data_IF_682980251272
#
_entry.id   IF_682980251272
#
_cell.length_a   1.000
_cell.length_b   1.000
_cell.length_c   1.000
_cell.angle_alpha   90.00
_cell.angle_beta   90.00
_cell.angle_gamma   90.00
#
_symmetry.space_group_name_H-M   'P 1'
#
loop_
_entity.id
_entity.type
_entity.pdbx_description
1 polymer ?
#
# COMPACT_ATOMS: atom_id res chain seq x y z
N UNK A 1 65.18 21.97 -23.36
CA UNK A 1 63.75 22.30 -24.11
C UNK A 1 62.76 21.24 -23.37
N UNK A 2 63.14 20.35 -22.83
CA UNK A 2 62.72 19.32 -22.32
C UNK A 2 62.01 19.39 -20.72
N UNK A 3 62.53 20.59 -20.52
CA UNK A 3 61.61 21.03 -18.70
C UNK A 3 60.91 21.95 -19.08
N UNK A 4 60.89 22.78 -20.66
CA UNK A 4 59.47 23.60 -20.35
C UNK A 4 58.47 23.28 -21.22
N UNK A 5 58.49 21.97 -21.96
CA UNK A 5 57.50 21.03 -22.29
C UNK A 5 56.54 20.13 -20.56
N UNK A 6 57.54 19.50 -19.85
CA UNK A 6 56.86 19.01 -18.61
C UNK A 6 56.32 19.93 -17.93
N UNK A 7 56.93 21.31 -17.70
CA UNK A 7 56.19 22.51 -17.39
C UNK A 7 54.81 23.24 -17.79
N UNK A 8 54.60 22.93 -18.98
CA UNK A 8 53.52 23.17 -19.65
C UNK A 8 52.34 22.08 -19.37
N UNK A 9 52.94 20.51 -19.73
CA UNK A 9 51.83 19.56 -19.09
C UNK A 9 51.32 19.48 -18.05
N UNK A 10 52.43 19.61 -17.00
CA UNK A 10 51.69 19.47 -15.61
C UNK A 10 50.50 20.93 -15.39
N UNK A 11 51.08 22.22 -16.06
CA UNK A 11 49.62 23.15 -15.81
C UNK A 11 48.62 23.09 -16.56
N UNK A 12 48.65 22.25 -17.77
CA UNK A 12 47.55 22.13 -18.78
C UNK A 12 46.90 21.38 -17.71
N UNK A 13 47.41 19.70 -17.36
CA UNK A 13 46.54 19.05 -16.64
C UNK A 13 46.20 19.16 -15.00
N UNK A 14 46.69 20.56 -14.47
CA UNK A 14 45.97 20.96 -13.23
C UNK A 14 44.65 22.19 -13.91
N UNK A 15 44.78 22.95 -14.87
CA UNK A 15 43.83 23.08 -15.41
C UNK A 15 42.46 22.62 -16.00
N UNK A 16 42.70 21.36 -16.32
CA UNK A 16 41.84 20.12 -16.57
C UNK A 16 41.25 19.84 -15.01
N UNK A 17 41.84 19.61 -14.35
CA UNK A 17 41.74 18.79 -12.71
C UNK A 17 41.06 19.78 -12.29
N UNK A 18 40.69 21.04 -12.05
CA UNK A 18 40.26 22.10 -12.06
C UNK A 18 38.72 22.43 -12.62
N UNK A 19 38.99 22.44 -13.69
CA UNK A 19 37.39 22.35 -14.91
C UNK A 19 36.59 21.15 -14.39
N UNK A 20 37.57 19.90 -14.35
CA UNK A 20 36.62 18.68 -13.90
C UNK A 20 35.66 18.83 -12.31
N UNK A 21 37.06 19.52 -11.50
CA UNK A 21 36.27 19.56 -10.36
C UNK A 21 35.60 20.39 -10.00
N UNK A 22 35.06 21.47 -10.70
CA UNK A 22 34.38 22.41 -10.89
C UNK A 22 32.79 21.79 -11.31
N UNK A 23 32.84 20.91 -12.48
CA UNK A 23 31.41 20.51 -12.91
C UNK A 23 31.22 19.52 -12.14
N UNK A 24 31.78 18.73 -11.32
CA UNK A 24 31.39 18.02 -10.89
C UNK A 24 30.51 18.52 -9.35
N UNK A 25 31.51 19.61 -8.86
CA UNK A 25 30.74 20.34 -7.93
C UNK A 25 29.56 21.25 -8.04
N UNK A 26 29.68 21.78 -9.24
CA UNK A 26 28.23 22.28 -9.95
C UNK A 26 27.01 21.19 -10.02
N UNK A 27 27.92 20.67 -10.76
CA UNK A 27 26.59 19.27 -11.05
C UNK A 27 26.17 18.62 -9.83
N UNK A 28 26.81 17.81 -8.66
CA UNK A 28 26.32 17.36 -7.33
C UNK A 28 25.63 18.96 -6.79
N UNK A 29 25.79 20.48 -6.69
CA UNK A 29 24.53 21.39 -6.64
C UNK A 29 23.09 21.73 -7.08
N UNK A 30 23.33 21.07 -8.33
CA UNK A 30 21.70 20.60 -9.06
C UNK A 30 21.40 19.41 -9.26
N UNK A 31 22.10 18.46 -8.92
CA UNK A 31 21.24 16.90 -8.99
C UNK A 31 20.54 16.89 -7.35
N UNK A 32 21.68 17.20 -6.34
CA UNK A 32 21.08 16.89 -5.40
C UNK A 32 19.57 17.23 -4.53
N UNK A 33 19.00 18.41 -5.15
CA UNK A 33 17.81 19.16 -5.11
C UNK A 33 16.63 18.41 -5.59
N UNK A 34 17.22 18.22 -7.00
CA UNK A 34 16.47 17.68 -7.83
C UNK A 34 16.03 16.37 -7.89
N UNK A 35 16.97 15.19 -7.12
CA UNK A 35 16.31 14.28 -6.49
C UNK A 35 15.69 14.29 -5.05
N UNK A 36 16.14 15.23 -4.42
CA UNK A 36 15.46 15.73 -3.12
C UNK A 36 13.88 16.21 -3.47
N UNK A 37 13.21 17.40 -4.34
CA UNK A 37 12.35 16.96 -5.33
C UNK A 37 11.51 16.43 -6.02
N UNK A 38 12.26 15.09 -6.54
CA UNK A 38 12.02 13.73 -6.97
C UNK A 38 11.42 13.11 -5.81
N UNK A 39 11.89 12.68 -4.66
CA UNK A 39 11.83 12.19 -3.80
C UNK A 39 10.41 12.78 -2.67
N UNK A 40 10.86 14.10 -2.61
CA UNK A 40 9.86 14.58 -2.06
C UNK A 40 8.22 14.66 -2.77
N UNK A 41 8.33 14.24 -3.79
CA UNK A 41 7.03 14.12 -4.98
C UNK A 41 6.81 12.54 -5.10
N UNK A 42 7.68 11.70 -4.51
CA UNK A 42 7.69 10.31 -4.29
C UNK A 42 6.86 10.51 -2.99
N UNK A 43 6.63 11.47 -2.56
CA UNK A 43 6.09 11.46 -0.91
C UNK A 43 5.05 10.37 -0.71
N UNK A 44 5.77 9.52 0.14
CA UNK A 44 4.50 8.75 1.02
C UNK A 44 3.48 9.09 1.03
N UNK A 45 2.17 8.68 0.08
CA UNK A 45 0.87 9.05 0.31
C UNK A 45 0.29 8.64 1.22
N UNK A 46 0.27 9.24 1.76
CA UNK A 46 -0.16 9.10 3.46
C UNK A 46 -1.66 8.87 3.33
N UNK A 47 -2.14 7.79 3.24
CA UNK A 47 -3.31 7.14 3.24
C UNK A 47 -3.81 7.34 4.12
N UNK A 48 -4.66 8.93 3.91
CA UNK A 48 -5.89 8.99 5.19
C UNK A 48 -7.14 8.19 5.45
N UNK A 49 -6.88 8.01 6.55
CA UNK A 49 -8.11 7.21 7.15
C UNK A 49 -9.44 7.83 6.83
N UNK A 50 -10.47 6.69 6.64
CA UNK A 50 -11.77 6.18 6.20
C UNK A 50 -12.40 7.11 7.48
N UNK A 51 -13.23 8.73 7.40
CA UNK A 51 -13.66 9.13 8.83
C UNK A 51 -15.01 8.03 8.73
N UNK A 52 -15.00 7.46 10.05
CA UNK A 52 -15.74 6.98 10.66
C UNK A 52 -15.41 5.59 10.57
N UNK A 53 -14.47 5.29 10.06
CA UNK A 53 -13.71 3.68 10.29
C UNK A 53 -13.66 3.05 11.46
N UNK A 54 -12.77 3.95 12.09
CA UNK A 54 -12.69 3.81 13.82
C UNK A 54 -13.48 3.88 14.65
N UNK A 55 -14.66 4.80 14.46
CA UNK A 55 -15.84 4.96 15.17
C UNK A 55 -16.55 3.61 15.10
N UNK A 56 -16.83 2.70 13.77
CA UNK A 56 -17.33 1.68 13.28
C UNK A 56 -16.46 0.26 14.18
N UNK A 57 -15.25 0.74 14.08
CA UNK A 57 -14.67 -0.48 14.69
C UNK A 57 -14.47 -0.50 16.26
N UNK A 58 -15.08 0.64 16.72
CA UNK A 58 -14.89 1.10 18.12
C UNK A 58 -16.15 -0.04 18.97
N UNK A 59 -17.50 0.52 17.97
CA UNK A 59 -18.44 -0.41 17.94
C UNK A 59 -18.45 -1.88 18.50
N UNK A 60 -17.53 -2.39 17.46
CA UNK A 60 -17.25 -3.70 17.30
C UNK A 60 -16.29 -4.18 18.82
N UNK A 61 -15.35 -3.51 19.00
CA UNK A 61 -14.60 -3.76 19.85
C UNK A 61 -15.18 -3.38 21.41
N UNK A 62 -15.99 -2.59 21.77
CA UNK A 62 -15.88 -2.04 22.99
C UNK A 62 -17.28 -2.09 23.36
N UNK A 63 -18.00 -1.99 22.20
CA UNK A 63 -19.77 -2.38 22.61
C UNK A 63 -20.12 -3.31 22.20
N UNK A 64 -19.12 -4.00 21.50
CA UNK A 64 -19.77 -5.72 20.63
C UNK A 64 -20.81 -5.63 19.88
N UNK A 65 -21.11 -3.82 19.42
CA UNK A 65 -22.77 -3.99 18.44
C UNK A 65 -22.05 -4.14 17.46
N UNK A 66 -22.21 -5.51 16.86
CA UNK A 66 -22.03 -5.54 15.66
C UNK A 66 -23.00 -5.19 14.25
N UNK A 67 -24.13 -4.86 14.87
CA UNK A 67 -25.09 -4.67 14.01
C UNK A 67 -25.08 -3.08 13.57
N UNK A 68 -24.83 -2.32 14.67
CA UNK A 68 -24.98 -0.86 14.90
C UNK A 68 -23.39 -0.77 13.76
N UNK A 69 -22.24 -1.36 14.11
CA UNK A 69 -21.11 -1.07 13.01
C UNK A 69 -21.20 -1.58 11.58
N UNK A 70 -21.97 -2.44 11.71
CA UNK A 70 -22.50 -2.86 10.02
C UNK A 70 -23.38 -1.91 9.62
N UNK A 71 -24.08 -1.35 10.17
CA UNK A 71 -24.94 0.01 9.38
C UNK A 71 -24.28 1.14 9.11
N UNK A 72 -22.90 1.30 9.60
CA UNK A 72 -22.09 1.94 9.76
C UNK A 72 -21.26 2.04 8.22
N UNK A 73 -20.49 0.72 8.07
CA UNK A 73 -20.22 0.60 7.26
C UNK A 73 -20.40 0.36 6.00
N UNK A 74 -21.73 0.07 5.78
CA UNK A 74 -22.79 -0.06 4.73
C UNK A 74 -22.69 1.54 4.19
N UNK A 75 -22.85 2.48 5.13
CA UNK A 75 -22.89 3.73 4.84
C UNK A 75 -21.67 4.04 4.32
N UNK A 76 -20.63 3.83 4.74
CA UNK A 76 -19.15 4.18 4.51
C UNK A 76 -18.88 3.67 3.06
N UNK A 77 -19.52 2.15 2.74
CA UNK A 77 -19.67 1.27 1.42
C UNK A 77 -20.20 2.57 0.42
N UNK A 78 -21.49 3.12 0.59
CA UNK A 78 -22.26 4.38 -0.13
C UNK A 78 -21.28 5.14 -0.59
N UNK A 79 -21.14 5.78 0.10
CA UNK A 79 -19.71 6.92 0.10
C UNK A 79 -18.70 6.76 -1.07
N UNK A 80 -18.28 5.43 -0.74
CA UNK A 80 -16.77 4.90 -1.33
C UNK A 80 -17.06 4.76 -2.88
N UNK A 81 -18.43 4.12 -3.10
CA UNK A 81 -18.24 3.54 -4.45
C UNK A 81 -17.57 4.83 -5.43
N UNK A 82 -18.33 6.16 -5.05
CA UNK A 82 -17.66 7.56 -6.10
C UNK A 82 -16.22 7.78 -5.99
N UNK A 83 -15.33 6.96 -4.83
CA UNK A 83 -14.34 7.16 -5.12
C UNK A 83 -13.11 6.40 -4.97
N UNK A 84 -12.06 6.80 -5.74
CA UNK A 84 -10.92 5.74 -6.48
C UNK A 84 -9.76 5.70 -5.40
N UNK A 85 -10.75 4.55 -4.47
CA UNK A 85 -9.78 4.80 -3.17
C UNK A 85 -9.93 3.24 -3.17
N UNK A 86 -9.39 1.93 -3.99
CA UNK A 86 -9.27 0.64 -3.33
C UNK A 86 -8.68 -0.01 -2.03
N UNK A 87 -7.77 1.23 -1.63
CA UNK A 87 -7.31 0.30 -0.31
C UNK A 87 -7.87 0.48 1.19
N UNK A 88 -8.81 1.63 0.97
CA UNK A 88 -9.83 1.73 2.11
C UNK A 88 -11.31 1.18 1.52
N UNK A 89 -11.28 0.73 0.36
CA UNK A 89 -12.33 -0.34 0.07
C UNK A 89 -12.16 -1.43 0.58
N UNK A 90 -11.34 -2.32 0.44
CA UNK A 90 -10.59 -3.23 0.56
C UNK A 90 -10.43 -3.41 2.49
N UNK A 91 -10.51 -2.54 2.78
CA UNK A 91 -10.22 -2.34 5.15
C UNK A 91 -12.11 -2.17 4.98
N UNK A 92 -12.76 -1.74 4.54
CA UNK A 92 -14.12 -1.81 4.81
C UNK A 92 -14.41 -3.05 4.20
N UNK A 93 -14.13 -3.95 3.16
CA UNK A 93 -14.79 -5.39 3.02
C UNK A 93 -14.32 -6.04 3.79
N UNK A 94 -12.86 -6.12 4.19
CA UNK A 94 -12.23 -6.62 5.51
C UNK A 94 -13.70 -7.02 6.60
N UNK A 95 -13.90 -5.44 7.08
CA UNK A 95 -14.92 -5.39 8.09
C UNK A 95 -15.77 -6.11 7.82
N UNK A 96 -16.51 -5.84 7.23
CA UNK A 96 -17.86 -6.77 6.81
C UNK A 96 -17.78 -7.79 7.05
N UNK A 97 -17.11 -8.48 5.74
CA UNK A 97 -16.88 -10.28 5.82
C UNK A 97 -16.37 -10.70 7.05
N UNK A 98 -15.60 -10.08 8.02
CA UNK A 98 -15.34 -10.53 9.72
C UNK A 98 -16.93 -10.48 10.30
N UNK A 99 -17.36 -9.48 10.34
CA UNK A 99 -18.85 -9.37 11.16
C UNK A 99 -19.68 -10.90 10.43
N UNK A 100 -19.95 -10.98 8.99
CA UNK A 100 -20.24 -11.76 8.73
C UNK A 100 -20.20 -13.54 8.75
N UNK A 101 -18.74 -13.29 9.20
CA UNK A 101 -17.90 -14.53 9.53
C UNK A 101 -18.16 -15.28 11.03
N UNK A 102 -18.21 -14.10 11.45
CA UNK A 102 -18.65 -13.80 13.13
C UNK A 102 -20.40 -14.26 13.21
N UNK A 103 -20.68 -14.03 12.58
CA UNK A 103 -22.16 -14.38 12.51
C UNK A 103 -22.81 -15.54 11.89
N UNK A 104 -22.08 -16.65 11.49
CA UNK A 104 -21.74 -17.69 10.77
C UNK A 104 -22.34 -17.72 9.52
N UNK A 105 -22.45 -16.37 8.75
CA UNK A 105 -22.75 -16.47 7.50
C UNK A 105 -21.85 -16.33 6.58
N UNK A 106 -21.03 -17.84 6.34
CA UNK A 106 -19.60 -17.86 5.49
C UNK A 106 -20.11 -17.76 4.16
N UNK A 107 -21.14 -17.66 3.79
CA UNK A 107 -21.03 -17.26 2.04
C UNK A 107 -21.21 -15.68 1.98
N UNK A 108 -21.82 -15.09 2.50
CA UNK A 108 -21.25 -13.63 2.86
C UNK A 108 -20.12 -12.91 3.22
N UNK A 109 -19.35 -13.64 4.13
CA UNK A 109 -18.00 -13.58 4.73
C UNK A 109 -17.09 -13.81 3.50
N UNK A 110 -17.30 -15.05 2.95
CA UNK A 110 -16.44 -15.20 1.47
C UNK A 110 -16.79 -14.09 0.69
N UNK A 111 -17.53 -13.79 0.56
CA UNK A 111 -17.90 -12.94 -0.94
C UNK A 111 -17.23 -11.80 -0.58
N UNK A 112 -17.73 -11.03 0.55
CA UNK A 112 -16.86 -9.76 1.04
C UNK A 112 -15.18 -9.75 0.87
N UNK A 113 -14.51 -10.91 1.52
CA UNK A 113 -13.51 -11.17 1.57
C UNK A 113 -12.88 -11.58 0.08
N UNK A 114 -13.63 -11.79 -0.95
CA UNK A 114 -12.81 -11.57 -2.12
C UNK A 114 -12.74 -10.04 -2.59
N UNK A 115 -13.66 -9.47 -2.26
CA UNK A 115 -13.76 -7.74 -3.04
C UNK A 115 -12.79 -7.15 -1.91
N UNK A 116 -12.76 -7.22 -0.42
CA UNK A 116 -11.16 -6.96 -0.30
C UNK A 116 -9.89 -7.21 -1.03
N UNK A 117 -9.74 -8.57 -0.80
CA UNK A 117 -8.65 -9.50 -1.76
C UNK A 117 -8.56 -8.41 -2.92
N UNK A 118 -9.68 -8.02 -3.97
CA UNK A 118 -9.61 -7.90 -5.26
C UNK A 118 -8.88 -6.14 -5.39
N UNK A 119 -9.40 -5.82 -4.42
CA UNK A 119 -9.20 -4.39 -3.51
C UNK A 119 -7.47 -4.13 -3.61
N UNK A 120 -7.56 -4.82 -2.39
CA UNK A 120 -5.64 -4.86 -2.04
C UNK A 120 -5.39 -5.00 -3.08
N UNK A 121 -5.31 -6.13 -4.33
CA UNK A 121 -4.28 -6.14 -5.06
C UNK A 121 -4.45 -5.06 -6.03
N UNK A 122 -5.27 -4.74 -6.43
CA UNK A 122 -5.58 -2.89 -7.23
C UNK A 122 -4.31 -2.25 -6.35
N UNK A 123 -4.49 -1.50 -5.48
CA UNK A 123 -3.71 -0.87 -4.27
C UNK A 123 -2.36 -1.38 -4.26
N UNK A 124 -1.82 -2.43 -4.97
CA UNK A 124 -0.47 -3.11 -4.46
C UNK A 124 -0.37 -3.19 -3.02
N UNK A 125 -1.23 -4.04 -2.20
CA UNK A 125 -1.05 -3.96 -1.11
C UNK A 125 -0.68 -5.51 -0.27
N UNK A 126 0.60 -6.48 -1.06
CA UNK A 126 0.24 -7.87 -1.17
C UNK A 126 0.31 -8.85 0.29
N UNK A 127 0.54 -8.22 1.64
CA UNK A 127 0.02 -8.34 2.97
C UNK A 127 -1.29 -8.27 2.88
N UNK A 128 -1.76 -7.53 2.75
CA UNK A 128 -3.34 -7.57 2.71
C UNK A 128 -4.49 -8.19 2.02
N UNK A 129 -3.67 -8.18 0.90
CA UNK A 129 -4.53 -9.20 -0.25
C UNK A 129 -3.91 -10.79 0.24
N UNK A 130 -3.03 -11.23 0.74
CA UNK A 130 -2.50 -12.41 1.44
C UNK A 130 -3.40 -13.07 2.56
N UNK A 131 -3.78 -12.12 3.58
CA UNK A 131 -4.38 -11.80 4.66
C UNK A 131 -6.26 -11.84 4.07
N UNK A 132 -6.54 -11.32 3.11
CA UNK A 132 -8.23 -11.84 2.69
C UNK A 132 -8.10 -13.05 1.90
N UNK A 133 -7.22 -13.60 1.59
CA UNK A 133 -6.55 -14.98 0.81
C UNK A 133 -6.90 -16.04 1.55
N UNK A 134 -6.59 -16.13 2.92
CA UNK A 134 -6.43 -16.51 4.08
C UNK A 134 -8.31 -16.43 4.94
N UNK A 135 -8.83 -15.57 4.80
CA UNK A 135 -9.85 -15.21 5.30
C UNK A 135 -11.04 -15.78 4.59
N UNK A 136 -10.75 -15.89 3.04
CA UNK A 136 -11.85 -16.60 1.77
C UNK A 136 -11.16 -18.19 2.42
N UNK A 137 -10.20 -18.43 2.57
CA UNK A 137 -10.22 -20.28 2.81
C UNK A 137 -10.95 -20.26 3.67
N UNK A 138 -10.89 -19.89 5.10
CA UNK A 138 -11.07 -19.92 6.67
C UNK A 138 -12.77 -19.90 5.87
N UNK A 139 -13.57 -19.09 5.34
CA UNK A 139 -14.59 -18.75 4.86
C UNK A 139 -15.21 -20.32 3.87
N UNK A 140 -14.53 -20.45 2.97
CA UNK A 140 -14.54 -22.15 2.68
C UNK A 140 -15.02 -23.19 3.17
N UNK A 141 -13.81 -23.29 3.91
CA UNK A 141 -13.52 -24.62 5.00
C UNK A 141 -14.87 -24.48 6.42
N UNK A 142 -15.28 -23.48 6.64
CA UNK A 142 -16.66 -23.13 7.30
C UNK A 142 -17.81 -23.43 6.58
N UNK A 143 -17.53 -23.84 5.13
CA UNK A 143 -19.05 -24.14 4.34
C UNK A 143 -18.59 -25.02 4.17
N UNK A 144 -17.68 -26.00 4.13
CA UNK A 144 -17.57 -27.38 4.19
C UNK A 144 -16.51 -27.60 2.66
N UNK A 145 -16.40 -26.78 2.15
CA UNK A 145 -15.98 -26.54 0.40
C UNK A 145 -14.28 -26.84 0.67
N UNK A 146 -14.01 -28.24 1.10
CA UNK A 146 -12.36 -28.57 1.28
C UNK A 146 -11.29 -27.91 0.06
N UNK A 147 -12.13 -28.48 -0.94
CA UNK A 147 -11.68 -28.45 -2.04
C UNK A 147 -10.73 -26.49 -2.43
N UNK A 148 -12.14 -25.80 -2.11
CA UNK A 148 -11.86 -24.72 -2.55
C UNK A 148 -10.94 -24.08 -0.87
N UNK A 149 -11.27 -24.55 -0.48
CA UNK A 149 -10.11 -24.13 1.03
C UNK A 149 -8.70 -23.93 1.05
N UNK A 150 -8.67 -25.82 0.41
CA UNK A 150 -7.14 -25.87 -0.09
C UNK A 150 -6.20 -25.03 -1.03
N UNK A 151 -7.05 -25.01 -2.31
CA UNK A 151 -6.40 -24.06 -3.41
C UNK A 151 -5.91 -23.18 -2.83
N UNK A 152 -7.51 -21.91 -1.66
CA UNK A 152 -6.82 -20.34 -0.93
C UNK A 152 -5.41 -20.84 -0.46
N UNK A 153 -5.53 -21.86 0.46
CA UNK A 153 -4.44 -21.67 1.45
C UNK A 153 -3.08 -22.03 0.38
N UNK A 154 -3.29 -22.82 -0.60
CA UNK A 154 -2.10 -23.08 -1.12
C UNK A 154 -1.51 -21.93 -1.77
N UNK A 155 -2.49 -20.79 -2.37
CA UNK A 155 -2.48 -19.37 -2.91
C UNK A 155 -2.09 -18.34 -2.14
N UNK A 156 -2.23 -18.80 -0.93
CA UNK A 156 -1.32 -17.14 0.00
C UNK A 156 -0.05 -17.49 0.63
#
# INVERSE_FOLDING_TARGET
MQEIHAKLLISRLSLVQNIFYHYIHGMKRLIIPIICMLLSLAGCHERKPLPNLEFADSLLTDAGDKSGALRIFLQIEEQLQSRQDPYNKGLLYERIGSIYYGQMNYVRAYHYFKQARENFQVSDSLRKETEATLDMAASSYRQKDLERAIRLYSAA
#
